data_IF_596361822097
#
_entry.id   IF_596361822097
#
_cell.length_a   1.000
_cell.length_b   1.000
_cell.length_c   1.000
_cell.angle_alpha   90.00
_cell.angle_beta   90.00
_cell.angle_gamma   90.00
#
_symmetry.space_group_name_H-M   'P 1'
#
loop_
_entity.id
_entity.type
_entity.pdbx_description
1 polymer ?
#
# COMPACT_ATOMS: atom_id res chain seq x y z
N UNK A 1 29.14 -13.54 -27.30
CA UNK A 1 28.11 -13.31 -27.93
C UNK A 1 27.83 -15.02 -27.66
N UNK A 2 26.62 -15.01 -26.37
CA UNK A 2 25.47 -16.13 -26.96
C UNK A 2 24.19 -15.64 -26.36
N UNK A 3 23.82 -16.24 -27.65
CA UNK A 3 22.23 -16.08 -27.99
C UNK A 3 21.11 -16.77 -27.57
N UNK A 4 20.04 -15.49 -27.22
CA UNK A 4 18.83 -15.54 -27.03
C UNK A 4 18.25 -16.80 -26.85
N UNK A 5 17.59 -17.30 -25.70
CA UNK A 5 16.51 -17.94 -25.26
C UNK A 5 15.68 -18.45 -24.23
N UNK A 6 14.98 -17.78 -23.49
CA UNK A 6 14.05 -17.64 -22.39
C UNK A 6 13.52 -16.89 -21.94
N UNK A 7 12.07 -16.72 -23.46
CA UNK A 7 10.58 -16.19 -23.49
C UNK A 7 9.72 -17.27 -22.93
N UNK A 8 9.59 -17.47 -21.40
CA UNK A 8 8.60 -18.11 -21.44
C UNK A 8 8.20 -17.99 -19.96
N UNK A 9 7.20 -17.03 -19.48
CA UNK A 9 5.99 -17.11 -18.31
C UNK A 9 6.65 -16.84 -16.74
N UNK A 10 6.35 -16.07 -16.68
CA UNK A 10 5.55 -15.80 -15.36
C UNK A 10 4.76 -14.30 -15.09
N UNK A 11 3.94 -13.91 -16.12
CA UNK A 11 3.26 -13.23 -15.93
C UNK A 11 2.11 -13.88 -15.00
N UNK A 12 2.09 -13.67 -13.35
CA UNK A 12 0.78 -13.60 -12.23
C UNK A 12 1.15 -13.19 -11.32
N UNK A 13 1.47 -12.25 -11.17
CA UNK A 13 1.40 -11.39 -9.58
C UNK A 13 0.86 -9.93 -9.83
N UNK A 14 -0.83 -9.97 -10.19
CA UNK A 14 -1.74 -8.49 -10.15
C UNK A 14 -1.97 -9.00 -8.80
N UNK A 15 -2.30 -7.49 -7.97
CA UNK A 15 -2.78 -7.61 -6.70
C UNK A 15 -4.11 -8.19 -6.69
N UNK A 16 -4.31 -9.57 -5.29
CA UNK A 16 -5.61 -9.87 -5.44
C UNK A 16 -6.48 -9.22 -4.12
N UNK A 17 -6.36 -7.86 -3.62
CA UNK A 17 -6.55 -6.99 -2.06
C UNK A 17 -7.39 -6.37 -2.48
N UNK A 18 -8.10 -5.75 -3.53
CA UNK A 18 -9.21 -4.66 -3.75
C UNK A 18 -10.49 -5.15 -4.20
N UNK A 19 -10.71 -6.55 -3.83
CA UNK A 19 -11.79 -7.06 -3.48
C UNK A 19 -12.96 -7.57 -2.31
N UNK A 20 -12.76 -7.01 -1.38
CA UNK A 20 -13.48 -7.66 -0.08
C UNK A 20 -14.32 -6.16 0.59
N UNK A 21 -14.51 -5.15 -0.24
CA UNK A 21 -15.43 -3.77 -0.20
C UNK A 21 -16.71 -4.00 -1.06
N UNK A 22 -17.01 -4.67 -1.93
CA UNK A 22 -17.90 -4.63 -3.03
C UNK A 22 -18.85 -6.14 -2.36
N UNK A 23 -19.36 -6.88 -1.77
CA UNK A 23 -20.36 -7.87 -1.76
C UNK A 23 -21.37 -7.97 -0.91
N UNK A 24 -21.74 -6.94 -0.26
CA UNK A 24 -23.31 -6.53 0.51
C UNK A 24 -23.45 -5.71 -0.02
N UNK A 25 -24.19 -5.87 -1.09
CA UNK A 25 -25.32 -4.11 -1.67
C UNK A 25 -26.13 -4.83 -2.62
N UNK A 26 -26.46 -6.44 -3.12
CA UNK A 26 -27.31 -6.53 -3.91
C UNK A 26 -28.69 -7.11 -3.49
N UNK A 27 -29.25 -5.70 -3.68
CA UNK A 27 -31.08 -5.85 -3.02
C UNK A 27 -31.37 -4.96 -4.45
N UNK A 28 -32.18 -6.06 -4.64
CA UNK A 28 -33.49 -6.18 -5.89
C UNK A 28 -34.58 -5.93 -5.32
N UNK A 29 -35.28 -4.33 -5.97
CA UNK A 29 -36.78 -4.24 -5.30
C UNK A 29 -37.47 -5.12 -6.25
N UNK A 30 -38.57 -5.51 -5.12
CA UNK A 30 -40.07 -5.05 -4.01
C UNK A 30 -40.56 -5.89 -3.47
N UNK A 31 -41.82 -6.04 -2.98
CA UNK A 31 -42.24 -4.54 -2.47
C UNK A 31 -42.62 -4.70 -0.40
N UNK A 32 -42.90 -3.87 -0.06
CA UNK A 32 -42.93 -3.18 1.25
C UNK A 32 -44.83 -3.81 2.39
N UNK A 33 -44.57 -3.72 3.29
CA UNK A 33 -44.15 -4.54 4.67
C UNK A 33 -45.06 -4.89 5.57
N UNK A 34 -44.48 -5.85 6.77
CA UNK A 34 -45.21 -6.16 7.85
C UNK A 34 -44.49 -6.03 9.23
N UNK A 35 -45.13 -4.88 9.97
CA UNK A 35 -44.22 -4.44 11.34
C UNK A 35 -44.99 -5.15 12.43
N UNK A 36 -43.40 -5.70 12.99
CA UNK A 36 -43.27 -6.46 14.49
C UNK A 36 -42.15 -5.91 14.83
N UNK A 37 -41.86 -6.18 16.53
CA UNK A 37 -41.36 -5.21 17.50
C UNK A 37 -40.41 -4.50 17.50
N UNK A 38 -39.66 -3.46 18.38
CA UNK A 38 -38.26 -3.12 18.41
C UNK A 38 -37.99 -4.22 19.45
N UNK A 39 -36.53 -4.93 18.73
CA UNK A 39 -35.71 -5.23 19.71
C UNK A 39 -34.19 -4.28 19.49
N UNK A 40 -34.04 -3.88 20.26
CA UNK A 40 -32.71 -3.36 21.08
C UNK A 40 -31.83 -4.38 20.89
N UNK A 41 -30.78 -3.99 20.02
CA UNK A 41 -29.53 -4.42 19.41
C UNK A 41 -28.69 -3.52 18.83
N UNK A 42 -27.77 -2.54 19.54
CA UNK A 42 -26.61 -1.29 19.25
C UNK A 42 -26.20 -1.79 17.92
N UNK A 43 -26.45 -0.40 17.14
CA UNK A 43 -25.28 -0.86 16.28
C UNK A 43 -23.86 -0.35 17.03
N UNK A 44 -22.95 -1.63 16.69
CA UNK A 44 -21.48 -1.69 16.65
C UNK A 44 -20.55 -2.35 15.70
N UNK A 45 -21.42 -2.61 14.25
CA UNK A 45 -19.98 -2.50 13.56
C UNK A 45 -18.94 -2.06 13.08
N UNK A 46 -18.31 -1.51 14.15
CA UNK A 46 -16.78 -1.47 14.33
C UNK A 46 -16.29 -2.54 14.05
N UNK A 47 -15.38 -2.71 12.61
CA UNK A 47 -14.28 -3.81 12.44
C UNK A 47 -13.78 -3.79 13.52
N UNK A 48 -13.96 -4.79 14.46
CA UNK A 48 -12.73 -4.92 15.36
C UNK A 48 -11.55 -4.86 14.96
N UNK A 49 -10.24 -4.11 15.20
CA UNK A 49 -9.21 -3.69 14.88
C UNK A 49 -8.95 -5.40 15.08
N UNK A 50 -7.84 -5.96 13.66
CA UNK A 50 -7.29 -6.78 13.49
C UNK A 50 -6.78 -7.52 14.91
N UNK A 51 -6.79 -9.09 15.04
CA UNK A 51 -6.02 -9.45 16.65
C UNK A 51 -4.68 -9.30 16.47
N UNK A 52 -3.58 -9.03 17.46
CA UNK A 52 -2.78 -8.49 17.63
C UNK A 52 -2.08 -9.35 17.08
N UNK A 53 -2.17 -10.71 16.32
CA UNK A 53 -1.82 -11.95 15.40
C UNK A 53 -2.33 -11.36 14.09
N UNK A 54 -3.11 -10.95 13.82
CA UNK A 54 -3.40 -10.98 12.56
C UNK A 54 -2.42 -9.57 12.03
N UNK A 55 -2.29 -8.77 12.83
CA UNK A 55 -1.90 -7.60 12.57
C UNK A 55 -0.46 -7.59 12.52
N UNK A 56 0.12 -8.54 13.03
CA UNK A 56 1.69 -8.71 12.76
C UNK A 56 1.97 -9.65 11.59
N UNK A 57 0.97 -10.29 10.85
CA UNK A 57 1.64 -10.51 9.92
C UNK A 57 0.65 -9.81 8.45
N UNK A 58 0.04 -9.04 8.49
CA UNK A 58 -0.40 -7.74 7.89
C UNK A 58 0.78 -6.93 7.97
N UNK A 59 2.11 -6.44 9.07
CA UNK A 59 2.80 -5.44 9.10
C UNK A 59 4.09 -6.55 8.21
N UNK A 60 3.91 -7.96 8.18
CA UNK A 60 5.22 -8.80 7.75
C UNK A 60 5.13 -8.36 6.29
N UNK A 61 3.86 -8.69 5.85
CA UNK A 61 3.30 -8.31 4.41
C UNK A 61 4.13 -6.98 3.86
N UNK A 62 3.39 -5.96 4.29
CA UNK A 62 3.43 -4.45 4.19
C UNK A 62 5.55 -4.38 4.24
N UNK A 63 5.99 -4.86 5.01
CA UNK A 63 7.66 -4.97 5.20
C UNK A 63 7.79 -5.53 4.44
N UNK A 64 7.18 -6.62 3.46
CA UNK A 64 8.07 -7.69 2.54
C UNK A 64 7.74 -6.84 1.12
N UNK A 65 6.54 -6.21 0.89
CA UNK A 65 6.07 -5.37 0.02
C UNK A 65 7.05 -4.20 -0.65
N UNK A 66 7.29 -3.51 0.62
CA UNK A 66 8.26 -1.88 0.96
C UNK A 66 9.60 -2.58 0.28
N UNK A 67 9.67 -3.44 0.88
CA UNK A 67 11.70 -3.83 0.55
C UNK A 67 12.04 -4.58 -0.97
N UNK A 68 10.66 -5.07 -1.60
CA UNK A 68 10.34 -5.56 -2.59
C UNK A 68 10.91 -4.17 -4.12
N UNK A 69 9.63 -3.66 -3.32
CA UNK A 69 9.81 -1.98 -4.22
C UNK A 69 10.93 -1.08 -4.23
N UNK A 70 11.64 -1.44 -3.03
CA UNK A 70 12.67 -0.33 -2.77
C UNK A 70 13.99 -1.33 -3.52
N UNK A 71 14.42 -2.77 -3.06
CA UNK A 71 15.56 -3.34 -3.86
C UNK A 71 15.17 -3.07 -5.60
N UNK A 72 13.90 -3.38 -6.23
CA UNK A 72 13.58 -3.15 -7.79
C UNK A 72 14.18 -1.77 -8.05
N UNK A 73 13.79 -0.95 -7.06
CA UNK A 73 13.55 0.39 -7.73
C UNK A 73 15.45 1.08 -7.52
N UNK A 74 16.38 0.65 -6.28
CA UNK A 74 17.43 0.44 -6.54
C UNK A 74 18.57 -0.35 -7.57
N UNK A 75 18.05 -1.55 -7.61
CA UNK A 75 18.88 -2.55 -8.23
C UNK A 75 18.51 -2.38 -10.23
N UNK A 76 17.65 -1.38 -10.53
CA UNK A 76 17.19 -1.16 -11.86
C UNK A 76 17.47 -0.02 -11.81
N UNK A 77 18.25 0.97 -10.74
CA UNK A 77 18.71 2.14 -10.99
C UNK A 77 17.86 3.29 -11.61
N UNK A 78 16.75 3.38 -11.02
CA UNK A 78 15.79 3.91 -11.41
C UNK A 78 15.68 5.28 -10.79
N UNK A 79 15.13 6.72 -11.44
CA UNK A 79 14.85 7.73 -10.67
C UNK A 79 13.43 8.35 -11.26
N UNK A 80 12.99 9.03 -10.96
CA UNK A 80 11.56 9.97 -11.23
C UNK A 80 11.79 10.08 -12.53
N UNK A 81 12.87 10.74 -12.89
CA UNK A 81 13.23 11.34 -14.57
C UNK A 81 13.20 9.87 -15.54
N UNK A 82 13.64 8.88 -14.91
CA UNK A 82 13.24 7.77 -15.93
C UNK A 82 11.86 7.14 -15.80
N UNK A 83 11.39 6.86 -14.95
CA UNK A 83 9.96 6.93 -14.91
C UNK A 83 8.82 7.65 -15.46
N UNK A 84 9.28 8.87 -15.50
CA UNK A 84 8.52 9.66 -16.35
C UNK A 84 8.65 9.32 -17.83
N UNK A 85 9.86 9.07 -17.90
CA UNK A 85 10.33 8.55 -19.78
C UNK A 85 9.42 7.92 -20.04
N UNK A 86 8.30 8.08 -21.08
CA UNK A 86 8.00 7.03 -22.41
C UNK A 86 8.81 5.56 -22.51
N UNK A 87 10.05 5.80 -22.54
CA UNK A 87 11.09 4.60 -23.15
C UNK A 87 11.25 3.65 -21.51
N UNK A 88 11.05 4.27 -20.75
CA UNK A 88 11.30 3.32 -19.16
C UNK A 88 10.13 2.70 -18.67
N UNK A 89 9.88 1.72 -18.99
CA UNK A 89 8.29 1.14 -18.35
C UNK A 89 8.60 0.45 -17.57
N UNK A 90 10.17 0.15 -16.92
CA UNK A 90 10.35 -1.11 -15.58
C UNK A 90 10.13 0.17 -14.82
N UNK A 91 11.07 1.44 -14.73
CA UNK A 91 11.23 2.24 -13.62
C UNK A 91 9.26 3.26 -13.23
N UNK A 92 8.85 3.32 -14.72
CA UNK A 92 7.26 3.57 -14.60
C UNK A 92 6.41 2.80 -13.58
N UNK A 93 6.71 1.32 -14.10
CA UNK A 93 5.85 0.23 -13.48
C UNK A 93 6.25 0.39 -11.73
N UNK A 94 7.37 0.19 -11.65
CA UNK A 94 7.78 0.54 -10.01
C UNK A 94 7.12 1.47 -9.52
N UNK A 95 7.24 2.79 -9.99
CA UNK A 95 6.41 4.17 -9.35
C UNK A 95 5.04 3.41 -9.32
N UNK A 96 4.44 3.29 -10.24
CA UNK A 96 2.71 3.31 -10.23
C UNK A 96 2.36 2.31 -8.94
N UNK A 97 3.27 0.72 -8.81
CA UNK A 97 3.42 0.11 -7.71
C UNK A 97 3.60 0.42 -6.66
N UNK A 98 4.00 1.80 -6.35
CA UNK A 98 4.28 2.20 -4.89
C UNK A 98 3.33 2.59 -4.36
N UNK A 99 2.24 2.98 -5.08
CA UNK A 99 1.04 3.49 -4.54
C UNK A 99 0.04 2.27 -3.41
N UNK A 100 0.63 2.96 -2.30
CA UNK A 100 0.33 1.41 -0.85
C UNK A 100 -0.30 2.78 -0.26
N UNK A 101 -1.03 3.91 -0.45
CA UNK A 101 -1.58 4.80 0.67
C UNK A 101 -2.42 4.06 1.28
N UNK A 102 -2.96 3.66 1.24
CA UNK A 102 -4.54 3.10 2.27
C UNK A 102 -3.93 2.01 3.13
N UNK A 103 -2.89 1.16 2.89
CA UNK A 103 -2.63 -0.17 3.79
C UNK A 103 -2.30 0.55 4.65
N UNK A 104 -1.49 1.62 4.57
CA UNK A 104 -0.56 2.82 5.64
C UNK A 104 -0.52 3.18 6.92
N UNK A 105 -2.01 3.64 6.69
CA UNK A 105 -2.68 4.23 7.98
C UNK A 105 -3.65 3.35 8.87
N UNK A 106 -3.95 2.17 8.94
CA UNK A 106 -4.35 0.80 9.37
C UNK A 106 -3.28 0.41 9.64
N UNK A 107 -1.50 0.32 9.25
CA UNK A 107 -0.89 -0.46 9.84
C UNK A 107 -0.30 0.29 10.67
N UNK A 108 0.21 2.06 10.56
CA UNK A 108 0.34 3.23 11.52
C UNK A 108 -0.41 3.00 12.73
N UNK A 109 -1.99 2.74 13.04
CA UNK A 109 -2.78 2.68 13.97
C UNK A 109 -2.37 1.59 14.59
N UNK A 110 -2.15 0.15 14.75
CA UNK A 110 -2.08 -0.96 15.11
C UNK A 110 -0.42 -1.59 15.84
N UNK A 111 0.47 -0.11 15.37
CA UNK A 111 1.67 -0.89 15.51
C UNK A 111 1.64 -0.51 17.38
N UNK A 112 0.90 0.24 18.33
CA UNK A 112 1.26 0.55 19.54
C UNK A 112 0.69 -0.98 20.34
N UNK A 113 0.10 -1.82 19.36
CA UNK A 113 0.06 -3.20 19.97
C UNK A 113 1.22 -3.99 20.04
N UNK A 114 2.45 -3.81 19.50
CA UNK A 114 3.58 -4.65 19.01
C UNK A 114 4.44 -4.15 20.17
N UNK A 115 4.74 -5.53 21.19
CA UNK A 115 6.30 -5.20 22.01
C UNK A 115 7.50 -4.74 20.75
N UNK A 116 7.95 -4.16 21.26
CA UNK A 116 8.72 -3.63 21.14
C UNK A 116 10.10 -2.22 21.81
N UNK A 117 10.93 -1.76 21.24
CA UNK A 117 11.52 -0.09 21.31
C UNK A 117 10.57 0.24 20.80
N UNK A 118 10.23 1.45 22.11
CA UNK A 118 9.27 2.34 21.39
C UNK A 118 9.22 3.67 20.92
N UNK A 119 10.53 3.72 20.53
CA UNK A 119 11.33 5.39 19.66
C UNK A 119 11.75 4.26 18.50
N UNK A 120 11.90 3.33 18.52
CA UNK A 120 11.65 2.54 16.80
C UNK A 120 10.35 2.50 16.48
N UNK A 121 9.18 1.97 17.04
CA UNK A 121 8.65 1.56 17.16
C UNK A 121 7.36 3.58 16.63
N UNK A 122 7.62 4.17 17.26
CA UNK A 122 7.43 5.55 17.14
C UNK A 122 8.01 5.91 15.59
N UNK A 123 9.06 5.62 15.15
CA UNK A 123 10.28 6.25 13.85
C UNK A 123 9.16 5.71 13.09
N UNK A 124 9.07 4.37 13.12
CA UNK A 124 8.41 3.56 12.16
C UNK A 124 7.00 3.85 11.31
N UNK A 125 6.19 4.47 12.52
CA UNK A 125 4.67 5.43 12.80
C UNK A 125 5.19 6.04 11.94
N UNK A 126 5.77 6.83 12.39
CA UNK A 126 6.24 8.66 11.32
C UNK A 126 6.61 8.40 10.05
N UNK A 127 7.06 7.12 9.58
CA UNK A 127 7.50 6.69 8.13
C UNK A 127 6.48 6.53 7.60
N UNK A 128 5.48 5.75 8.41
CA UNK A 128 4.22 5.06 7.55
C UNK A 128 2.82 6.16 7.53
N UNK A 129 2.74 6.88 8.37
CA UNK A 129 2.23 8.89 8.43
C UNK A 129 2.60 9.35 6.94
N UNK A 130 4.09 9.31 7.06
CA UNK A 130 4.52 10.03 5.72
C UNK A 130 4.38 9.92 4.47
N UNK A 131 4.57 8.08 4.27
CA UNK A 131 4.18 7.59 2.72
C UNK A 131 2.70 7.53 2.80
N UNK A 132 1.83 7.19 3.68
CA UNK A 132 0.60 7.35 3.44
C UNK A 132 0.21 8.73 2.86
N UNK A 133 0.51 10.30 3.62
CA UNK A 133 0.89 11.47 3.18
C UNK A 133 1.26 11.76 1.61
N UNK A 134 2.28 11.24 1.65
CA UNK A 134 2.99 10.96 0.05
C UNK A 134 1.84 10.10 -1.13
N UNK A 135 1.35 9.08 -0.50
CA UNK A 135 0.75 8.69 -1.52
C UNK A 135 -0.28 9.61 -1.83
N UNK A 136 -1.37 9.46 -1.09
CA UNK A 136 -2.78 10.39 -1.08
C UNK A 136 -2.36 11.66 -1.77
N UNK A 137 -0.93 12.26 -1.81
CA UNK A 137 -0.58 13.38 -2.50
C UNK A 137 -0.48 12.83 -4.14
N UNK A 138 0.14 11.35 -4.39
CA UNK A 138 0.23 11.59 -5.96
C UNK A 138 -0.86 10.72 -6.34
N UNK A 139 -1.66 10.06 -5.53
CA UNK A 139 -3.13 9.99 -6.04
C UNK A 139 -4.09 11.38 -6.46
N UNK A 140 -4.02 12.06 -5.30
CA UNK A 140 -5.19 13.55 -6.14
C UNK A 140 -4.32 14.16 -6.65
N UNK A 141 -3.20 14.04 -6.94
CA UNK A 141 -2.58 14.88 -8.38
C UNK A 141 -3.43 14.11 -9.62
N UNK A 142 -3.64 12.37 -9.70
CA UNK A 142 -4.30 11.62 -10.79
C UNK A 142 -2.93 10.90 -11.21
N UNK A 143 -1.63 10.86 -10.57
CA UNK A 143 -0.56 10.30 -10.96
C UNK A 143 -0.37 8.88 -11.01
N UNK A 144 -1.61 8.57 -10.29
CA UNK A 144 -1.33 6.68 -10.21
C UNK A 144 -2.36 6.07 -11.42
N UNK A 145 -3.19 7.45 -12.14
CA UNK A 145 -4.23 6.83 -13.07
C UNK A 145 -3.17 6.92 -14.54
N UNK A 146 -2.36 8.05 -14.81
CA UNK A 146 -1.69 8.60 -15.58
C UNK A 146 -0.33 9.55 -14.86
N UNK A 147 1.06 8.53 -15.43
CA UNK A 147 2.23 9.43 -14.92
C UNK A 147 2.32 9.85 -16.03
N UNK A 148 2.95 11.40 -15.57
CA UNK A 148 3.40 12.90 -16.56
C UNK A 148 4.29 13.51 -15.88
N UNK A 149 4.85 14.35 -16.49
CA UNK A 149 5.72 15.27 -16.38
C UNK A 149 5.32 16.27 -15.01
N UNK A 150 4.20 16.18 -14.96
CA UNK A 150 3.64 17.14 -13.97
C UNK A 150 3.27 16.80 -12.78
N UNK A 151 4.10 14.97 -12.61
CA UNK A 151 4.13 13.91 -11.26
C UNK A 151 5.33 14.35 -10.86
N UNK A 152 6.31 14.32 -10.81
CA UNK A 152 7.41 15.03 -10.79
C UNK A 152 8.04 14.75 -9.38
N UNK A 153 7.12 15.77 -9.02
CA UNK A 153 7.38 16.34 -7.28
C UNK A 153 6.85 15.34 -6.21
N UNK A 154 5.38 14.67 -6.47
CA UNK A 154 4.89 14.22 -5.69
C UNK A 154 5.70 12.44 -5.79
N UNK A 155 6.10 12.21 -7.43
CA UNK A 155 6.98 11.05 -7.38
C UNK A 155 8.35 10.71 -6.62
N UNK A 156 8.63 12.10 -6.77
CA UNK A 156 10.33 12.29 -5.25
C UNK A 156 9.73 11.84 -4.57
N UNK A 157 8.65 12.74 -3.70
CA UNK A 157 8.60 12.40 -2.64
C UNK A 157 7.94 11.32 -2.13
N UNK A 158 6.85 10.68 -3.15
CA UNK A 158 6.54 9.16 -3.00
C UNK A 158 7.69 8.04 -3.17
N UNK A 159 8.60 8.19 -3.53
CA UNK A 159 10.02 7.33 -3.42
C UNK A 159 10.85 7.61 -2.33
N UNK A 160 10.73 8.76 -2.10
CA UNK A 160 11.58 9.35 -0.63
C UNK A 160 11.56 8.57 0.50
N UNK A 161 9.88 8.85 0.55
CA UNK A 161 9.15 8.28 1.63
C UNK A 161 9.05 6.86 2.11
N UNK A 162 8.91 6.12 0.55
CA UNK A 162 9.19 4.64 0.97
C UNK A 162 10.65 4.33 0.77
N UNK A 163 11.70 4.79 0.27
CA UNK A 163 12.77 4.76 1.03
C UNK A 163 13.29 4.35 2.40
N UNK A 164 12.67 5.79 2.88
CA UNK A 164 12.94 6.01 4.20
C UNK A 164 11.91 4.52 5.59
N UNK A 165 11.19 4.46 4.89
CA UNK A 165 10.47 3.49 5.60
C UNK A 165 10.79 2.15 5.50
N UNK A 166 11.35 1.67 4.15
CA UNK A 166 12.13 0.51 4.27
C UNK A 166 13.22 0.45 5.50
N UNK A 167 13.88 1.85 5.38
CA UNK A 167 15.30 2.06 6.68
C UNK A 167 14.68 2.19 7.88
N UNK A 168 12.89 2.50 8.32
CA UNK A 168 12.88 2.56 8.99
C UNK A 168 12.55 1.23 9.84
N UNK A 169 11.80 -0.23 8.74
CA UNK A 169 11.78 -1.60 8.92
C UNK A 169 13.01 -2.02 8.99
N UNK A 170 14.16 -1.58 8.16
CA UNK A 170 15.41 -2.39 9.19
C UNK A 170 15.42 -1.91 10.46
N UNK A 171 15.85 -0.77 10.97
CA UNK A 171 15.92 -0.62 12.07
C UNK A 171 15.35 -1.09 13.31
N UNK A 172 13.97 -1.15 12.82
CA UNK A 172 12.67 -1.62 13.95
C UNK A 172 13.14 -3.34 14.00
N UNK A 173 13.79 -3.98 13.24
CA UNK A 173 13.93 -5.33 13.30
C UNK A 173 14.99 -5.69 13.80
N UNK A 174 16.18 -4.73 13.82
CA UNK A 174 17.49 -5.12 14.18
C UNK A 174 18.14 -5.17 15.55
#
# INVERSE_FOLDING_TARGET
>A
MPTNSARILALTVLPLTLAVAALTGCAASDPTPAPAPASDSSADGGSAPASGEDFGFLLEIEQSAIAVIAEQWINNDCSVDLALSPDDIVCADILAGADLAASYEEVAGGLDSLEGDPAATDALRAAFEASADAGRAWSDAGCADEITDDCADEGEELISTLLALDTAFDAWSA
#
